data_IF_278977822626
#
_entry.id   IF_278977822626
#
_cell.length_a   1.000
_cell.length_b   1.000
_cell.length_c   1.000
_cell.angle_alpha   90.00
_cell.angle_beta   90.00
_cell.angle_gamma   90.00
#
_symmetry.space_group_name_H-M   'P 1'
#
loop_
_entity.id
_entity.type
_entity.pdbx_description
1 polymer ?
#
# COMPACT_ATOMS: atom_id res chain seq x y z
N UNK A 1 -2.08 14.46 -14.06
CA UNK A 1 -2.31 12.64 -14.84
C UNK A 1 -1.26 12.82 -15.61
N UNK A 2 -0.60 13.39 -16.24
CA UNK A 2 0.48 12.98 -17.07
C UNK A 2 1.57 12.55 -16.72
N UNK A 3 2.37 12.77 -15.37
CA UNK A 3 3.78 12.72 -14.70
C UNK A 3 3.72 10.79 -14.74
N UNK A 4 2.43 10.15 -14.05
CA UNK A 4 2.77 8.73 -13.65
C UNK A 4 2.82 7.79 -15.13
N UNK A 5 2.65 8.23 -16.11
CA UNK A 5 2.78 7.84 -17.44
C UNK A 5 4.71 8.10 -17.51
N UNK A 6 4.89 9.11 -17.76
CA UNK A 6 6.45 9.10 -18.15
C UNK A 6 7.35 8.61 -17.24
N UNK A 7 7.12 9.00 -15.87
CA UNK A 7 7.75 8.15 -14.83
C UNK A 7 7.78 6.61 -14.45
N UNK A 8 6.55 6.29 -14.60
CA UNK A 8 6.50 4.64 -14.55
C UNK A 8 6.76 3.59 -15.68
N UNK A 9 5.98 4.34 -16.88
CA UNK A 9 5.49 3.18 -18.14
C UNK A 9 3.50 3.35 -18.31
N UNK A 10 3.14 3.27 -19.05
CA UNK A 10 1.75 3.54 -19.81
C UNK A 10 1.21 1.84 -18.29
N UNK A 11 1.84 0.61 -18.86
CA UNK A 11 1.48 -0.54 -17.98
C UNK A 11 1.72 -0.44 -16.61
N UNK A 12 2.06 0.41 -16.17
CA UNK A 12 2.87 0.40 -14.58
C UNK A 12 1.91 1.44 -14.30
N UNK A 13 1.38 2.47 -14.85
CA UNK A 13 0.50 3.38 -14.52
C UNK A 13 -1.04 3.06 -14.74
N UNK A 14 -1.34 2.19 -15.88
CA UNK A 14 -2.79 1.62 -15.57
C UNK A 14 -2.80 0.32 -14.31
N UNK A 15 -1.77 -0.58 -14.23
CA UNK A 15 -1.75 -0.87 -12.89
C UNK A 15 -1.88 -0.70 -12.01
N UNK A 16 -0.96 0.31 -11.44
CA UNK A 16 -1.55 1.55 -10.24
C UNK A 16 -3.15 2.30 -10.34
N UNK A 17 -3.59 2.51 -11.29
CA UNK A 17 -4.80 2.74 -11.31
C UNK A 17 -5.56 2.02 -10.93
N UNK A 18 -5.59 0.66 -11.66
CA UNK A 18 -6.43 -0.04 -10.83
C UNK A 18 -6.25 -0.70 -9.56
N UNK A 19 -4.97 -0.83 -8.84
CA UNK A 19 -5.17 -1.07 -7.23
C UNK A 19 -5.35 -0.06 -6.62
N UNK A 20 -5.64 1.42 -6.65
CA UNK A 20 -5.89 2.57 -6.11
C UNK A 20 -7.45 2.14 -6.37
N UNK A 21 -7.59 2.00 -7.39
CA UNK A 21 -9.86 1.21 -7.29
C UNK A 21 -10.14 0.55 -6.66
N UNK A 22 -9.42 -0.86 -6.99
CA UNK A 22 -9.27 -1.75 -5.64
C UNK A 22 -8.98 -1.75 -3.79
N UNK A 23 -8.39 -0.70 -3.41
CA UNK A 23 -8.11 -0.12 -2.39
C UNK A 23 -8.84 0.88 -2.12
N UNK A 24 -9.87 1.40 -2.77
CA UNK A 24 -11.10 2.50 -2.31
C UNK A 24 -12.37 1.44 -2.20
N UNK A 25 -12.41 0.10 -2.71
CA UNK A 25 -13.33 -0.23 -2.61
C UNK A 25 -13.11 -1.23 -1.14
N UNK A 26 -12.37 -1.96 -1.27
CA UNK A 26 -11.82 -3.39 0.13
C UNK A 26 -12.17 -1.92 1.36
N UNK A 27 -12.78 -3.44 2.11
CA UNK A 27 -13.10 -3.02 3.80
C UNK A 27 -11.83 -2.37 4.57
N UNK A 28 -10.56 -3.10 4.28
CA UNK A 28 -9.13 -3.17 4.73
C UNK A 28 -8.25 -3.53 3.94
N UNK A 29 -7.09 -3.05 3.79
CA UNK A 29 -5.46 -3.33 3.15
C UNK A 29 -5.49 -4.48 3.04
N UNK A 30 -5.97 -6.00 4.21
CA UNK A 30 -5.76 -6.95 4.06
C UNK A 30 -6.19 -7.73 3.10
N UNK A 31 -8.00 -7.28 2.78
CA UNK A 31 -8.55 -7.83 2.32
C UNK A 31 -8.14 -7.74 0.57
N UNK A 32 -7.21 -6.96 -0.05
CA UNK A 32 -7.28 -7.02 -1.45
C UNK A 32 -7.40 -8.07 -1.69
N UNK A 33 -7.91 -8.14 -2.94
CA UNK A 33 -8.07 -9.92 -3.56
C UNK A 33 -6.59 -10.01 -4.18
N UNK A 34 -5.86 -8.65 -4.62
CA UNK A 34 -4.55 -8.45 -5.97
C UNK A 34 -3.74 -7.76 -5.29
N UNK A 35 -2.71 -8.32 -5.47
CA UNK A 35 -1.01 -7.89 -5.17
C UNK A 35 -0.36 -7.75 -3.52
N UNK A 36 -0.46 -9.05 -2.45
CA UNK A 36 0.09 -10.13 -1.74
C UNK A 36 -0.02 -8.68 -1.04
N UNK A 37 -0.38 -8.11 -0.08
CA UNK A 37 -0.51 -7.44 1.18
C UNK A 37 0.84 -8.00 2.00
N UNK A 38 1.74 -6.94 2.44
CA UNK A 38 3.36 -7.58 2.83
C UNK A 38 3.37 -6.49 4.17
N UNK A 39 3.32 -7.40 5.31
CA UNK A 39 3.67 -5.81 6.04
C UNK A 39 4.68 -5.84 6.45
N UNK A 40 5.72 -4.99 6.46
CA UNK A 40 6.93 -4.53 6.14
C UNK A 40 7.57 -3.40 7.69
N UNK A 41 8.56 -3.65 7.86
CA UNK A 41 8.94 -2.55 9.03
C UNK A 41 10.10 -1.23 8.38
N UNK A 42 10.03 -0.24 7.81
CA UNK A 42 10.91 0.46 7.56
C UNK A 42 11.06 1.76 8.19
N UNK A 43 12.39 2.28 8.52
CA UNK A 43 12.92 3.13 10.01
C UNK A 43 12.26 3.06 11.09
N UNK A 44 11.69 2.20 11.58
CA UNK A 44 11.24 2.10 12.91
C UNK A 44 9.52 1.94 12.66
N UNK A 45 9.18 2.03 11.32
CA UNK A 45 7.79 2.40 11.38
C UNK A 45 7.10 1.41 10.85
N UNK A 46 5.80 0.82 10.94
CA UNK A 46 5.49 -0.78 10.53
C UNK A 46 4.48 0.10 9.28
N UNK A 47 4.62 -0.46 8.18
CA UNK A 47 4.33 -0.28 6.69
C UNK A 47 3.62 -1.41 6.08
N UNK A 48 2.90 -1.31 5.18
CA UNK A 48 2.61 -2.54 4.29
C UNK A 48 2.42 -2.01 2.91
N UNK A 49 3.36 -2.83 2.17
CA UNK A 49 3.43 -3.06 1.09
C UNK A 49 2.97 -4.02 -0.18
N UNK A 50 2.23 -3.06 -1.10
CA UNK A 50 1.29 -3.72 -2.21
C UNK A 50 2.15 -4.06 -3.54
N UNK A 51 2.15 -5.35 -3.67
CA UNK A 51 2.86 -5.57 -5.38
C UNK A 51 1.73 -5.22 -6.48
N UNK A 52 2.36 -4.20 -7.31
CA UNK A 52 1.64 -3.52 -8.50
C UNK A 52 1.84 -4.38 -9.99
N UNK A 53 3.36 -5.04 -10.29
CA UNK A 53 3.89 -5.64 -11.38
C UNK A 53 5.31 -6.12 -11.23
N UNK A 54 5.12 -7.60 -11.37
CA UNK A 54 6.60 -7.62 -11.05
C UNK A 54 7.19 -7.12 -9.38
N UNK A 55 8.46 -7.01 -9.60
CA UNK A 55 9.21 -6.11 -8.32
C UNK A 55 9.02 -4.78 -7.76
N UNK A 56 7.91 -4.00 -8.65
CA UNK A 56 7.46 -3.00 -8.01
C UNK A 56 6.48 -3.33 -7.02
N UNK A 57 6.24 -2.00 -6.01
CA UNK A 57 5.82 -2.21 -5.10
C UNK A 57 5.31 -0.98 -4.88
N UNK A 58 4.19 -0.59 -4.08
CA UNK A 58 3.57 0.58 -3.26
C UNK A 58 3.68 -0.06 -1.95
N UNK A 59 4.26 1.04 -1.09
CA UNK A 59 4.65 1.20 0.04
C UNK A 59 3.38 2.29 0.81
N UNK A 60 2.81 1.69 2.16
CA UNK A 60 1.61 2.57 2.75
C UNK A 60 2.03 2.70 4.37
N UNK A 61 1.55 3.59 5.15
CA UNK A 61 1.74 3.63 6.54
C UNK A 61 0.55 4.21 7.05
N UNK A 62 0.27 3.36 8.19
CA UNK A 62 -0.93 3.97 9.17
C UNK A 62 -1.11 5.41 8.77
N UNK A 63 -2.19 5.98 8.20
CA UNK A 63 -2.23 7.44 8.25
C UNK A 63 -3.56 7.66 9.55
N UNK A 64 -4.63 7.49 10.31
CA UNK A 64 -5.17 6.86 11.52
C UNK A 64 -4.54 7.86 12.41
N UNK A 65 -5.24 8.82 13.25
CA UNK A 65 -4.50 10.16 14.45
C UNK A 65 -4.18 8.91 15.06
N UNK A 66 -5.28 7.64 15.87
CA UNK A 66 -4.76 6.55 16.96
C UNK A 66 -4.81 5.33 15.87
N UNK A 67 -3.29 4.87 15.86
CA UNK A 67 -2.76 3.49 15.27
C UNK A 67 -3.58 2.49 16.25
N UNK A 68 -4.50 2.06 15.13
CA UNK A 68 -5.11 0.76 16.13
C UNK A 68 -3.97 -0.33 15.93
N UNK A 69 -3.75 -1.01 17.38
CA UNK A 69 -3.09 -2.05 17.51
C UNK A 69 -3.24 -3.13 17.88
N UNK A 70 -2.32 -3.98 17.61
CA UNK A 70 -2.95 -5.32 18.37
C UNK A 70 -2.44 -6.16 19.17
N UNK A 71 -2.44 -7.32 19.56
CA UNK A 71 -1.93 -7.18 21.47
C UNK A 71 -0.37 -7.14 21.38
N UNK A 72 0.20 -7.73 20.23
CA UNK A 72 1.92 -7.15 19.97
C UNK A 72 2.18 -5.96 19.78
N UNK A 73 1.16 -4.65 19.88
CA UNK A 73 1.35 -3.66 20.14
C UNK A 73 2.13 -3.36 18.34
N UNK A 74 1.80 -4.17 17.53
CA UNK A 74 2.19 -3.67 16.17
C UNK A 74 0.67 -2.96 15.41
N UNK A 75 0.70 -2.90 14.45
CA UNK A 75 -0.65 -2.23 14.00
C UNK A 75 -1.53 -3.14 13.41
N UNK A 76 -2.80 -3.33 14.07
CA UNK A 76 -3.97 -3.76 13.03
C UNK A 76 -4.42 -3.36 12.21
N UNK A 77 -4.21 -4.11 11.14
CA UNK A 77 -3.94 -3.56 9.48
C UNK A 77 -5.13 -3.95 9.12
N UNK A 78 -6.08 -4.63 9.91
CA UNK A 78 -7.71 -4.82 9.53
C UNK A 78 -8.51 -3.93 9.92
N UNK A 79 -8.01 -2.93 10.99
CA UNK A 79 -9.02 -2.06 11.68
C UNK A 79 -8.47 -0.42 11.23
N UNK A 80 -7.72 -0.53 10.09
CA UNK A 80 -6.98 0.64 9.68
C UNK A 80 -7.91 1.37 8.80
N UNK A 81 -8.34 2.33 8.31
CA UNK A 81 -9.80 3.23 8.15
C UNK A 81 -8.57 3.98 6.92
N UNK A 82 -7.66 4.48 7.02
CA UNK A 82 -6.59 5.30 6.69
C UNK A 82 -5.35 5.02 6.40
N UNK A 83 -4.85 4.81 5.55
CA UNK A 83 -3.32 4.17 4.72
C UNK A 83 -3.25 5.73 4.49
N UNK A 84 -1.61 6.06 4.12
CA UNK A 84 -0.82 7.04 3.28
C UNK A 84 -0.12 6.22 2.15
N UNK A 85 -0.22 6.42 1.09
CA UNK A 85 1.31 5.96 0.08
C UNK A 85 2.77 6.87 0.60
N UNK A 86 3.54 5.94 0.87
CA UNK A 86 5.12 6.56 1.34
C UNK A 86 5.60 6.67 0.15
N UNK A 87 5.33 5.11 -0.88
CA UNK A 87 6.73 5.19 -2.18
C UNK A 87 5.90 4.45 -3.19
N UNK A 88 6.01 4.72 -4.50
CA UNK A 88 5.61 3.49 -5.24
C UNK A 88 7.13 3.11 -5.85
N UNK A 89 7.56 2.09 -6.00
CA UNK A 89 8.90 1.85 -6.76
C UNK A 89 9.56 0.33 -6.39
N UNK A 90 10.69 0.10 -6.66
CA UNK A 90 11.55 -1.10 -6.49
C UNK A 90 11.68 -1.15 -4.79
N UNK A 91 11.21 -2.21 -4.64
CA UNK A 91 11.85 -2.67 -3.32
C UNK A 91 13.55 -2.78 -2.97
N UNK A 92 14.49 -1.40 -3.05
CA UNK A 92 15.53 -1.85 -2.63
C UNK A 92 16.01 -3.17 -1.61
#
# INVERSE_FOLDING_TARGET
>A
MHNANENLGEKLASKLRARLSDITVADNILALPVGSPEVCFEEGEECITITLLGDKKMGFVCGNTIQPKNQDNTIDWSQVSRIRLVFIGDVK
#
